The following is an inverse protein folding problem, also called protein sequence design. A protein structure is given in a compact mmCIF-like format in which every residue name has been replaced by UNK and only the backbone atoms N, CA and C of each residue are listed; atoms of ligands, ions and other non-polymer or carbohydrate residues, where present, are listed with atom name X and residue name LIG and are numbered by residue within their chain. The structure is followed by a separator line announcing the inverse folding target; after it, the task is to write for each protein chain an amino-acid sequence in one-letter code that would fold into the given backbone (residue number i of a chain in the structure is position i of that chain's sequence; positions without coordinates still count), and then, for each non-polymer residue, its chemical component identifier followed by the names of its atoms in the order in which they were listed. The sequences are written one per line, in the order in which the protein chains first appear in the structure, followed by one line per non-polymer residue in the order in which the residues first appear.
data_IF_875730558972
#
_entry.id   IF_875730558972
#
_cell.length_a   1.000
_cell.length_b   1.000
_cell.length_c   1.000
_cell.angle_alpha   90.00
_cell.angle_beta   90.00
_cell.angle_gamma   90.00
#
_symmetry.space_group_name_H-M   'P 1'
#
loop_
_entity.id
_entity.type
_entity.pdbx_description
1 polymer ?
#
# COMPACT_ATOMS: atom_id res chain seq x y z
N UNK A 1 8.19 20.16 8.51
CA UNK A 1 7.26 18.89 7.44
C UNK A 1 7.73 17.99 7.55
N UNK A 2 7.21 16.87 7.89
CA UNK A 2 7.82 15.23 7.95
C UNK A 2 7.72 15.47 6.56
N UNK A 3 9.26 14.51 5.81
CA UNK A 3 9.17 14.49 4.69
C UNK A 3 9.78 13.19 4.35
N UNK A 4 9.28 12.02 3.72
CA UNK A 4 10.16 10.76 3.54
C UNK A 4 11.29 10.58 3.49
N UNK A 5 12.09 9.75 3.58
CA UNK A 5 13.61 9.70 3.12
C UNK A 5 13.52 8.86 2.04
N UNK A 6 14.17 8.54 1.41
CA UNK A 6 14.68 7.39 0.19
C UNK A 6 14.00 6.29 0.08
N UNK A 7 14.61 5.66 1.35
CA UNK A 7 13.86 4.33 1.17
C UNK A 7 14.79 3.22 0.78
N UNK A 8 14.14 2.19 0.44
CA UNK A 8 14.66 1.08 -0.43
C UNK A 8 13.58 1.02 -1.41
N UNK A 9 14.03 0.15 -2.73
CA UNK A 9 13.13 -0.43 -3.92
C UNK A 9 12.43 -2.12 -3.18
N UNK A 10 12.91 -2.74 -1.89
CA UNK A 10 12.66 -3.86 -1.67
C UNK A 10 12.84 -4.08 0.28
N UNK A 11 12.36 -4.92 0.48
CA UNK A 11 11.09 -5.83 -0.01
C UNK A 11 9.78 -5.04 -0.65
N UNK A 12 9.24 -5.83 -1.40
CA UNK A 12 7.96 -4.97 -2.03
C UNK A 12 6.62 -5.11 -0.49
N UNK A 13 6.10 -3.90 -0.91
CA UNK A 13 4.84 -3.54 0.36
C UNK A 13 5.50 -2.99 2.06
N UNK A 14 5.24 -2.42 3.18
CA UNK A 14 5.32 -2.35 4.37
C UNK A 14 6.25 -3.04 4.86
N UNK A 15 7.55 -2.52 5.18
CA UNK A 15 8.50 -3.36 5.84
C UNK A 15 8.73 -2.21 7.29
N UNK A 16 8.36 -2.62 8.49
CA UNK A 16 9.17 -2.06 9.91
C UNK A 16 10.59 -2.80 10.06
N UNK A 17 11.48 -1.85 10.20
CA UNK A 17 12.77 -1.72 10.53
C UNK A 17 12.93 -2.22 12.26
N UNK A 18 12.17 -1.66 12.66
CA UNK A 18 12.42 -1.21 14.33
C UNK A 18 12.41 0.26 14.94
N UNK A 19 12.92 1.44 13.84
CA UNK A 19 13.18 2.77 13.57
C UNK A 19 12.02 2.95 12.77
N UNK A 20 11.23 2.77 11.48
CA UNK A 20 10.66 3.55 10.62
C UNK A 20 9.46 2.35 9.28
N UNK A 21 9.30 2.83 9.18
CA UNK A 21 8.61 1.55 7.99
C UNK A 21 9.23 2.05 6.75
N UNK A 22 9.73 0.90 5.51
CA UNK A 22 10.04 1.33 4.30
C UNK A 22 8.57 1.13 3.19
N UNK A 23 8.43 1.75 2.64
CA UNK A 23 7.14 1.43 1.78
C UNK A 23 7.58 1.52 0.17
N UNK A 24 7.40 0.40 -0.43
CA UNK A 24 7.92 -0.24 -1.60
C UNK A 24 6.51 -0.29 -2.69
N UNK A 25 6.35 0.44 -3.83
CA UNK A 25 5.29 -0.27 -4.66
C UNK A 25 5.69 0.15 -5.95
N UNK A 26 4.96 -0.91 -6.81
CA UNK A 26 5.20 -1.65 -8.26
C UNK A 26 4.40 -0.80 -8.93
N UNK A 27 5.13 0.11 -10.25
CA UNK A 27 3.78 0.84 -11.03
C UNK A 27 5.06 1.72 -11.80
N UNK A 28 4.72 0.51 -12.99
CA UNK A 28 5.53 1.31 -14.06
C UNK A 28 4.67 2.49 -14.67
N UNK A 29 4.08 2.19 -14.86
CA UNK A 29 2.90 3.72 -15.81
C UNK A 29 2.11 4.69 -14.49
N UNK A 30 2.60 4.79 -13.16
CA UNK A 30 2.13 5.78 -12.25
C UNK A 30 3.12 7.17 -12.65
N UNK A 31 2.61 8.34 -12.54
CA UNK A 31 3.28 9.33 -12.82
C UNK A 31 3.90 10.19 -11.27
N UNK A 32 3.22 9.69 -10.30
CA UNK A 32 2.92 9.83 -9.08
C UNK A 32 2.70 8.81 -8.10
N UNK A 33 3.52 8.44 -7.03
CA UNK A 33 2.77 7.91 -5.83
C UNK A 33 2.74 9.11 -4.60
N UNK A 34 1.42 8.86 -3.89
CA UNK A 34 1.22 9.33 -2.38
C UNK A 34 1.12 7.93 -1.93
N UNK A 35 1.85 8.02 -0.59
CA UNK A 35 1.75 7.23 1.06
C UNK A 35 0.29 8.18 1.28
N UNK A 36 -0.52 7.47 1.77
CA UNK A 36 -0.97 8.04 2.70
C UNK A 36 -1.59 7.26 4.32
N UNK A 37 -1.19 7.90 4.77
CA UNK A 37 -1.32 7.25 6.07
C UNK A 37 -2.42 7.94 7.51
N UNK A 38 -3.02 7.29 7.98
CA UNK A 38 -4.10 7.34 8.72
C UNK A 38 -3.77 7.83 10.15
N UNK A 39 -4.37 9.04 10.82
CA UNK A 39 -4.09 8.41 12.44
C UNK A 39 -5.72 8.13 13.05
N UNK A 40 -5.74 8.15 14.34
CA UNK A 40 -6.59 7.27 15.21
C UNK A 40 -7.88 7.57 15.04
N UNK A 41 -8.20 8.99 14.50
CA UNK A 41 -9.21 9.75 14.20
C UNK A 41 -9.82 9.74 12.45
N UNK A 42 -8.46 9.12 12.00
CA UNK A 42 -9.28 8.82 11.00
C UNK A 42 -8.66 9.78 9.83
N UNK A 43 -8.24 11.32 10.44
CA UNK A 43 -7.30 12.12 9.55
C UNK A 43 -6.46 11.28 8.71
N UNK A 44 -6.33 11.96 6.93
CA UNK A 44 -5.03 11.55 5.96
C UNK A 44 -3.95 12.41 6.12
N UNK A 45 -3.25 11.98 6.12
CA UNK A 45 -1.76 12.66 5.96
C UNK A 45 -1.00 11.78 4.55
N UNK A 46 -0.76 13.19 3.96
CA UNK A 46 -0.51 12.49 2.63
C UNK A 46 1.09 12.62 2.20
N UNK A 47 2.53 12.11 1.79
CA UNK A 47 3.32 12.16 0.93
C UNK A 47 3.52 11.50 0.20
N UNK A 48 4.29 12.23 -1.03
CA UNK A 48 4.86 11.94 -2.07
C UNK A 48 5.78 10.68 -1.66
N UNK A 49 6.07 9.97 -2.27
CA UNK A 49 7.30 8.67 -2.42
C UNK A 49 8.16 9.16 -2.95
N UNK A 50 9.37 9.51 -2.43
CA UNK A 50 10.33 10.73 -3.13
C UNK A 50 11.48 9.90 -4.25
N UNK A 51 11.43 8.35 -4.05
CA UNK A 51 12.52 7.97 -4.96
C UNK A 51 11.62 6.46 -5.90
N UNK A 52 12.33 6.50 -6.99
CA UNK A 52 11.82 5.24 -8.20
C UNK A 52 12.96 4.87 -8.59
N UNK A 53 13.00 3.08 -8.05
CA UNK A 53 14.36 2.67 -9.34
C UNK A 53 13.81 1.29 -9.66
N UNK A 54 13.68 1.40 -11.15
CA UNK A 54 12.94 1.01 -12.15
C UNK A 54 11.55 1.29 -11.77
N UNK A 55 10.79 0.36 -11.68
CA UNK A 55 9.11 0.14 -11.89
C UNK A 55 8.97 0.59 -10.15
N UNK A 56 9.61 0.79 -9.33
CA UNK A 56 9.40 0.60 -8.24
C UNK A 56 9.61 1.96 -7.29
N UNK A 57 8.51 2.09 -6.70
CA UNK A 57 8.37 3.06 -5.95
C UNK A 57 8.48 3.30 -4.53
N UNK A 58 9.77 3.87 -3.62
CA UNK A 58 9.67 3.53 -2.83
C UNK A 58 10.05 4.99 -1.43
N UNK A 59 9.53 5.07 -0.39
CA UNK A 59 10.22 5.58 0.84
C UNK A 59 10.33 5.40 1.74
N UNK A 60 11.20 5.45 2.99
CA UNK A 60 11.20 5.61 4.42
C UNK A 60 10.33 6.60 5.57
N UNK A 61 9.77 6.34 6.10
CA UNK A 61 8.95 6.97 7.26
C UNK A 61 9.14 6.58 8.47
N UNK A 62 10.24 7.94 9.06
CA UNK A 62 10.35 7.70 10.61
C UNK A 62 9.83 7.57 11.42
N UNK A 63 9.98 6.58 12.85
CA UNK A 63 8.98 7.08 13.58
C UNK A 63 7.56 6.17 13.37
N UNK A 64 7.07 5.55 12.59
CA UNK A 64 6.45 4.53 12.20
C UNK A 64 6.55 3.77 12.68
N UNK A 65 5.35 2.64 12.91
CA UNK A 65 5.62 1.62 13.66
C UNK A 65 4.82 0.46 13.35
N UNK A 66 4.55 -0.49 13.64
CA UNK A 66 2.95 -1.33 13.76
C UNK A 66 1.33 -1.27 14.16
N UNK A 67 0.67 -1.54 13.07
CA UNK A 67 -0.64 -0.93 13.69
C UNK A 67 -0.78 0.48 12.80
N UNK A 68 0.32 1.21 12.21
CA UNK A 68 -0.21 2.35 11.36
C UNK A 68 -0.78 1.83 10.05
N UNK A 69 -1.97 2.78 9.81
CA UNK A 69 -2.50 2.18 8.60
C UNK A 69 -2.44 3.27 7.62
N UNK A 70 -2.31 2.26 6.14
CA UNK A 70 -1.92 2.92 5.33
C UNK A 70 -3.07 2.91 3.86
N UNK A 71 -2.61 3.83 2.92
CA UNK A 71 -3.11 3.47 1.44
C UNK A 71 -2.01 4.13 0.24
N UNK A 72 -2.53 3.61 -0.94
CA UNK A 72 -2.07 4.64 -1.78
C UNK A 72 -2.82 5.30 -2.98
N UNK A 73 -2.62 6.56 -3.28
CA UNK A 73 -2.98 7.16 -4.45
C UNK A 73 -1.87 7.50 -5.10
N UNK A 74 -2.28 6.74 -6.60
CA UNK A 74 -1.71 6.37 -7.43
C UNK A 74 -2.01 8.07 -8.63
N UNK A 75 -1.18 8.50 -9.51
CA UNK A 75 -1.74 9.50 -10.49
C UNK A 75 -1.09 8.66 -11.52
N UNK A 76 -1.85 9.23 -12.92
CA UNK A 76 -0.91 8.88 -14.37
C UNK A 76 -2.19 8.65 -14.98
N UNK A 77 -2.14 8.39 -16.29
CA UNK A 77 -3.41 8.77 -17.19
C UNK A 77 -4.68 8.13 -17.08
N UNK A 78 -5.45 9.05 -17.06
CA UNK A 78 -7.16 8.12 -17.43
C UNK A 78 -7.29 7.98 -18.92
N UNK A 79 -7.12 6.51 -19.52
CA UNK A 79 -7.33 6.62 -20.95
C UNK A 79 -7.90 5.12 -20.76
N UNK A 80 -9.26 5.12 -20.80
CA UNK A 80 -9.77 3.15 -20.86
C UNK A 80 -9.44 2.94 -21.97
N UNK A 81 -9.29 3.91 -23.26
CA UNK A 81 -9.13 2.55 -24.25
C UNK A 81 -8.08 2.10 -24.68
N UNK A 82 -6.89 3.13 -24.02
CA UNK A 82 -5.05 2.07 -23.68
C UNK A 82 -5.05 1.20 -22.37
N UNK A 83 -6.51 0.96 -21.48
CA UNK A 83 -6.71 -0.06 -20.61
C UNK A 83 -5.89 1.26 -19.14
N UNK A 84 -5.83 2.55 -19.40
CA UNK A 84 -5.29 3.07 -17.94
C UNK A 84 -6.03 3.86 -17.32
N UNK A 85 -6.11 3.64 -16.28
CA UNK A 85 -7.25 4.04 -15.10
C UNK A 85 -6.91 4.51 -13.97
N UNK A 86 -5.94 5.14 -14.09
CA UNK A 86 -5.16 6.18 -12.72
C UNK A 86 -5.88 7.18 -12.06
N UNK A 87 -6.53 6.76 -11.18
CA UNK A 87 -7.37 8.03 -10.56
C UNK A 87 -7.10 8.33 -8.42
N UNK A 88 -6.58 9.14 -8.47
CA UNK A 88 -5.98 9.58 -7.09
C UNK A 88 -7.37 9.92 -6.56
N UNK A 89 -8.45 10.41 -6.22
CA UNK A 89 -9.56 9.99 -5.76
C UNK A 89 -9.83 8.94 -4.77
N UNK A 90 -9.32 7.82 -5.80
CA UNK A 90 -9.55 6.06 -5.04
C UNK A 90 -8.21 6.48 -4.18
N UNK A 91 -9.01 5.83 -2.79
CA UNK A 91 -7.80 5.34 -2.27
C UNK A 91 -7.42 3.63 -1.91
N UNK A 92 -6.09 3.37 -3.06
CA UNK A 92 -5.83 1.81 -3.07
C UNK A 92 -5.09 1.62 -1.90
N UNK A 93 -5.50 -0.07 -1.60
CA UNK A 93 -4.77 -0.60 -0.93
C UNK A 93 -3.56 -1.10 -1.28
N UNK A 94 -2.19 -1.73 -0.73
CA UNK A 94 -1.42 -2.06 -1.23
C UNK A 94 -1.33 -3.46 -1.48
N UNK A 95 -0.95 -3.86 -2.65
CA UNK A 95 -1.12 -5.12 -3.31
C UNK A 95 -0.32 -6.25 -2.18
N UNK A 96 0.73 -5.66 -1.93
CA UNK A 96 1.35 -6.66 -0.81
C UNK A 96 1.76 -6.52 0.77
N UNK A 97 0.24 -5.71 1.19
CA UNK A 97 -0.16 -5.71 2.46
C UNK A 97 -0.20 -7.31 2.90
N UNK A 98 0.04 -6.86 4.46
CA UNK A 98 0.57 -8.34 5.02
C UNK A 98 -1.06 -8.53 5.90
N UNK A 99 -1.47 -7.38 6.59
CA UNK A 99 -3.01 -6.73 7.13
C UNK A 99 -3.61 -6.15 6.14
N UNK A 100 -5.39 -5.72 6.35
CA UNK A 100 -6.13 -5.28 5.73
C UNK A 100 -7.10 -4.59 6.67
N UNK A 101 -7.24 -3.76 6.94
CA UNK A 101 -8.17 -3.45 8.34
C UNK A 101 -9.40 -2.79 7.68
N UNK A 102 -10.70 -3.16 8.24
CA UNK A 102 -11.72 -2.65 7.86
C UNK A 102 -12.55 -3.56 6.79
N UNK A 103 -13.83 -3.48 6.87
CA UNK A 103 -15.05 -3.85 5.51
C UNK A 103 -14.75 -3.82 4.57
N UNK A 104 -15.57 -3.90 3.04
CA UNK A 104 -15.37 -3.91 2.33
C UNK A 104 -16.93 -3.85 1.79
N UNK A 105 -17.66 -2.40 2.49
CA UNK A 105 -18.56 -2.33 1.93
C UNK A 105 -19.43 -1.95 0.36
N UNK A 106 -20.50 -2.17 -0.24
CA UNK A 106 -21.41 -1.93 -1.21
C UNK A 106 -21.26 -0.66 -1.65
N UNK A 107 -20.80 0.17 -2.01
CA UNK A 107 -20.60 1.50 -1.77
C UNK A 107 -19.67 2.14 -3.51
N UNK A 108 -20.74 2.79 -4.00
CA UNK A 108 -20.50 3.45 -5.11
C UNK A 108 -18.58 4.32 -5.07
N UNK A 109 -18.67 4.95 -4.02
CA UNK A 109 -17.39 5.54 -4.10
C UNK A 109 -16.10 4.98 -4.37
N UNK A 110 -16.30 3.23 -4.17
CA UNK A 110 -15.43 2.48 -4.78
C UNK A 110 -15.00 2.23 -5.96
N UNK A 111 -16.15 2.68 -6.73
CA UNK A 111 -16.39 2.70 -8.08
C UNK A 111 -15.18 3.53 -8.84
N UNK A 112 -14.35 3.38 -9.30
CA UNK A 112 -13.45 4.44 -10.44
C UNK A 112 -13.83 4.71 -11.52
N UNK A 113 -14.70 4.68 -11.93
CA UNK A 113 -16.06 5.27 -13.44
C UNK A 113 -15.48 4.59 -14.39
N UNK A 114 -16.66 4.26 -15.46
CA UNK A 114 -16.45 3.92 -16.52
C UNK A 114 -16.01 4.23 -17.76
N UNK A 115 -16.31 5.56 -17.86
CA UNK A 115 -15.69 6.92 -19.22
C UNK A 115 -14.52 7.93 -18.58
N UNK A 116 -15.07 8.45 -17.82
CA UNK A 116 -14.38 9.19 -17.03
C UNK A 116 -14.03 8.81 -15.30
N UNK A 117 -13.13 9.14 -15.05
CA UNK A 117 -12.77 8.85 -13.47
C UNK A 117 -14.07 9.61 -12.54
N UNK A 118 -14.70 8.67 -11.30
CA UNK A 118 -15.83 9.22 -10.53
C UNK A 118 -14.43 9.95 -9.61
N UNK A 119 -14.53 11.20 -9.34
CA UNK A 119 -13.69 12.05 -8.35
C UNK A 119 -14.05 12.26 -7.08
N UNK A 120 -15.29 11.54 -6.37
CA UNK A 120 -15.35 11.15 -5.08
C UNK A 120 -14.24 10.42 -4.32
N UNK A 121 -13.91 10.68 -3.02
CA UNK A 121 -12.72 10.60 -2.44
C UNK A 121 -13.44 9.28 -1.99
N UNK A 122 -12.99 8.49 -1.55
CA UNK A 122 -13.24 7.14 -1.22
C UNK A 122 -12.47 6.93 -0.26
N UNK A 123 -11.51 7.42 0.72
CA UNK A 123 -10.81 7.28 1.90
C UNK A 123 -11.96 6.93 3.10
N UNK A 124 -13.18 7.67 2.83
CA UNK A 124 -13.91 7.34 4.44
C UNK A 124 -14.94 5.54 4.13
N UNK A 125 -14.59 4.86 2.86
CA UNK A 125 -15.29 3.79 2.63
C UNK A 125 -14.14 2.46 2.30
N UNK A 126 -13.28 2.85 1.74
CA UNK A 126 -12.20 2.16 1.42
C UNK A 126 -11.31 1.35 2.63
N UNK A 127 -11.27 0.36 3.14
CA UNK A 127 -10.26 -0.32 3.67
C UNK A 127 -9.11 0.07 3.77
N UNK A 128 -7.86 -0.04 4.65
CA UNK A 128 -6.69 0.09 4.68
C UNK A 128 -6.18 -0.76 5.12
N UNK A 129 -4.64 -0.74 4.45
CA UNK A 129 -3.52 -1.52 4.53
C UNK A 129 -2.76 -1.19 6.15
N UNK A 130 -2.48 -2.29 7.16
CA UNK A 130 -1.77 -2.08 8.05
C UNK A 130 -0.84 -2.78 8.68
N UNK A 131 0.19 -1.57 9.06
CA UNK A 131 1.66 -2.55 9.02
C UNK A 131 1.82 -3.71 10.00
N UNK A 132 2.48 -4.50 10.04
CA UNK A 132 2.30 -5.55 10.86
C UNK A 132 3.90 -5.77 10.92
N UNK A 133 4.43 -6.13 12.03
CA UNK A 133 5.46 -6.78 13.04
C UNK A 133 5.33 -8.12 12.56
N UNK A 134 6.26 -8.54 11.27
CA UNK A 134 6.86 -9.98 10.86
C UNK A 134 7.40 -10.48 11.93
N UNK A 135 8.30 -9.96 12.76
CA UNK A 135 8.79 -10.94 13.35
C UNK A 135 8.11 -11.83 14.88
N UNK A 136 8.55 -13.46 14.45
CA UNK A 136 7.67 -14.24 15.26
C UNK A 136 8.52 -15.11 15.50
N UNK A 137 8.51 -15.59 16.66
CA UNK A 137 9.60 -16.78 17.37
C UNK A 137 9.02 -18.40 16.60
N UNK A 138 9.30 -18.56 15.38
CA UNK A 138 9.40 -20.07 14.98
C UNK A 138 9.38 -21.66 16.14
N UNK A 139 10.33 -20.93 16.83
CA UNK A 139 10.97 -21.97 17.76
C UNK A 139 12.01 -22.72 16.38
N UNK A 140 11.31 -24.02 16.70
CA UNK A 140 11.86 -25.68 16.30
C UNK A 140 11.69 -26.17 14.88
N UNK A 141 10.45 -25.12 14.58
CA UNK A 141 9.56 -25.34 13.21
C UNK A 141 9.98 -26.22 12.23
N UNK A 142 9.74 -27.01 11.54
CA UNK A 142 10.48 -27.53 10.55
C UNK A 142 9.55 -28.18 9.04
N UNK A 143 9.77 -28.04 8.11
CA UNK A 143 8.53 -28.91 7.28
C UNK A 143 8.45 -30.37 7.35
N UNK A 144 7.21 -31.35 7.54
CA UNK A 144 7.20 -32.29 7.46
C UNK A 144 8.26 -33.16 6.29
N UNK A 145 8.36 -32.82 5.43
CA UNK A 145 8.93 -33.16 4.06
C UNK A 145 8.11 -34.72 3.93
N UNK A 146 7.46 -34.74 4.07
CA UNK A 146 6.50 -36.71 4.21
C UNK A 146 6.85 -36.64 2.35
N UNK A 147 7.20 -37.78 2.22
CA UNK A 147 7.67 -38.61 1.02
C UNK A 147 6.05 -38.81 0.26
N UNK A 148 5.67 -38.25 -1.02
CA UNK A 148 4.23 -38.61 -1.86
C UNK A 148 4.21 -40.08 -1.64
N UNK A 149 5.09 -40.62 -1.89
CA UNK A 149 4.67 -42.25 -2.17
C UNK A 149 4.10 -43.36 -0.61
N UNK A 150 4.30 -42.53 0.45
CA UNK A 150 3.38 -43.23 1.78
C UNK A 150 2.25 -42.83 1.48
N UNK A 151 1.22 -43.69 0.90
CA UNK A 151 -0.15 -43.74 1.47
C UNK A 151 -0.37 -45.36 2.13
#
# INVERSE_FOLDING_TARGET
MTSLAAGKPAPLGASYDGKGVNFALFSAHAERVELCVFDEQGNEQRFDLPARSGDIWHGWLAAAGPGLRYGYRVHGPWDPAQGHRFNPAKLLIDPSAHRVEGDLPDDERLHGGMWQPDRRDSAAVAPKSQVVDLRYDWRGDKPPRTSWGKR
#
